data_IF_447583285240
#
_entry.id   IF_447583285240
#
_cell.length_a   1.000
_cell.length_b   1.000
_cell.length_c   1.000
_cell.angle_alpha   90.00
_cell.angle_beta   90.00
_cell.angle_gamma   90.00
#
_symmetry.space_group_name_H-M   'P 1'
#
loop_
_entity.id
_entity.type
_entity.pdbx_description
1 polymer ?
#
# COMPACT_ATOMS: atom_id res chain seq x y z
N UNK A 1 -21.63 4.07 -16.15
CA UNK A 1 -22.93 3.89 -15.86
C UNK A 1 -21.96 2.78 -14.46
N UNK A 2 -22.77 3.37 -13.04
CA UNK A 2 -22.14 3.34 -11.94
C UNK A 2 -22.85 1.67 -11.01
N UNK A 3 -22.02 0.61 -11.01
CA UNK A 3 -22.40 -0.80 -10.47
C UNK A 3 -21.81 -0.48 -8.88
N UNK A 4 -22.94 -0.95 -8.39
CA UNK A 4 -23.01 -1.32 -6.58
C UNK A 4 -22.48 -2.22 -6.21
N UNK A 5 -20.90 -2.57 -5.46
CA UNK A 5 -20.28 -3.72 -5.22
C UNK A 5 -21.30 -4.75 -4.24
N UNK A 6 -21.83 -5.22 -3.59
CA UNK A 6 -23.11 -5.45 -2.80
C UNK A 6 -21.93 -7.03 -1.93
N UNK A 7 -22.48 -7.08 -0.92
CA UNK A 7 -22.02 -8.27 -0.21
C UNK A 7 -22.40 -9.57 -0.88
N UNK A 8 -21.78 -10.10 -1.36
CA UNK A 8 -22.53 -12.06 -1.79
C UNK A 8 -23.16 -12.94 -0.85
N UNK A 9 -24.01 -13.88 -0.98
CA UNK A 9 -24.75 -14.44 0.11
C UNK A 9 -23.09 -15.50 0.55
N UNK A 10 -22.84 -15.15 1.98
CA UNK A 10 -21.90 -15.69 2.25
C UNK A 10 -22.10 -17.25 2.82
N UNK A 11 -23.34 -17.71 2.96
CA UNK A 11 -23.80 -19.26 3.34
C UNK A 11 -24.99 -19.06 3.61
N UNK A 12 -26.06 -20.34 3.86
CA UNK A 12 -26.96 -20.61 4.50
C UNK A 12 -27.48 -20.12 5.99
N UNK A 13 -26.05 -19.92 6.73
CA UNK A 13 -26.60 -19.64 7.78
C UNK A 13 -25.68 -18.05 8.13
N UNK A 14 -24.83 -17.70 7.41
CA UNK A 14 -23.92 -16.42 7.73
C UNK A 14 -24.43 -15.07 6.90
N UNK A 15 -25.36 -14.22 8.01
CA UNK A 15 -25.83 -13.27 7.83
C UNK A 15 -24.83 -11.70 7.48
N UNK A 16 -23.92 -12.04 8.29
CA UNK A 16 -22.70 -10.81 8.51
C UNK A 16 -21.40 -11.16 7.77
N UNK A 17 -20.37 -10.10 7.28
CA UNK A 17 -18.97 -10.81 7.32
C UNK A 17 -17.97 -9.04 7.83
N UNK A 18 -17.13 -9.35 8.14
CA UNK A 18 -16.44 -8.03 8.64
C UNK A 18 -15.57 -8.28 7.82
N UNK A 19 -15.28 -6.29 6.59
CA UNK A 19 -14.43 -6.13 5.80
C UNK A 19 -12.95 -6.39 6.36
N UNK A 20 -11.99 -7.63 5.91
CA UNK A 20 -10.66 -7.87 6.82
C UNK A 20 -9.91 -6.87 5.73
N UNK A 21 -9.70 -6.92 4.08
CA UNK A 21 -8.85 -5.67 3.65
C UNK A 21 -9.64 -5.53 2.63
N UNK A 22 -9.32 -3.80 1.79
CA UNK A 22 -9.40 -3.56 0.31
C UNK A 22 -8.11 -4.09 -0.66
N UNK A 23 -8.00 -4.83 -1.63
CA UNK A 23 -7.21 -5.62 -2.40
C UNK A 23 -7.31 -4.63 -3.34
N UNK A 24 -8.48 -3.26 -3.81
CA UNK A 24 -8.22 -2.08 -4.72
C UNK A 24 -8.91 -0.77 -4.28
N UNK A 25 -7.97 0.37 -4.29
CA UNK A 25 -8.49 1.43 -3.80
C UNK A 25 -9.78 2.35 -4.59
N UNK A 26 -10.35 3.27 -4.01
CA UNK A 26 -10.98 4.29 -4.96
C UNK A 26 -10.11 4.93 -5.56
N UNK A 27 -10.55 5.14 -6.95
CA UNK A 27 -9.80 5.51 -8.51
C UNK A 27 -8.74 4.41 -8.57
N UNK A 28 -8.84 3.44 -8.78
CA UNK A 28 -8.20 2.04 -9.46
C UNK A 28 -9.13 1.51 -10.33
N UNK A 29 -8.45 0.37 -11.07
CA UNK A 29 -9.23 -0.15 -12.44
C UNK A 29 -8.90 -1.19 -11.58
N UNK A 30 -10.25 -1.89 -11.72
CA UNK A 30 -11.23 -3.15 -11.67
C UNK A 30 -11.22 -4.00 -12.42
N UNK A 31 -10.81 -5.34 -13.11
CA UNK A 31 -11.83 -6.06 -14.07
C UNK A 31 -12.89 -6.96 -13.37
N UNK A 32 -13.67 -7.19 -14.62
CA UNK A 32 -14.88 -8.29 -14.17
C UNK A 32 -14.28 -9.70 -13.85
N UNK A 33 -14.70 -10.07 -12.62
CA UNK A 33 -14.05 -11.23 -11.82
C UNK A 33 -12.71 -11.11 -10.92
N UNK A 34 -12.08 -9.80 -10.80
CA UNK A 34 -11.44 -9.60 -10.24
C UNK A 34 -11.44 -9.68 -9.01
N UNK A 35 -10.96 -9.71 -8.11
CA UNK A 35 -11.41 -9.77 -6.16
C UNK A 35 -10.97 -7.92 -5.93
N UNK A 36 -12.16 -7.70 -5.45
CA UNK A 36 -11.93 -5.95 -5.07
C UNK A 36 -11.75 -5.73 -3.30
N UNK A 37 -12.26 -6.50 -2.45
CA UNK A 37 -12.70 -6.85 -1.65
C UNK A 37 -12.42 -7.93 -0.53
N UNK A 38 -12.03 -8.82 0.51
CA UNK A 38 -11.55 -9.84 1.20
C UNK A 38 -12.80 -9.52 2.89
N UNK A 39 -13.65 -10.36 2.65
CA UNK A 39 -14.26 -10.51 3.61
C UNK A 39 -14.22 -11.40 4.60
N UNK A 40 -13.70 -10.95 6.08
CA UNK A 40 -13.77 -12.52 7.03
C UNK A 40 -14.79 -12.59 7.73
N UNK A 41 -15.32 -13.83 7.50
CA UNK A 41 -16.44 -14.09 8.77
C UNK A 41 -15.18 -15.09 9.76
N UNK A 42 -15.95 -15.76 10.53
CA UNK A 42 -15.64 -16.32 11.96
C UNK A 42 -14.89 -17.69 11.52
N UNK A 43 -15.03 -18.12 10.66
CA UNK A 43 -14.77 -19.47 9.75
C UNK A 43 -13.75 -19.50 9.02
N UNK A 44 -14.14 -18.86 7.86
CA UNK A 44 -13.51 -18.65 6.21
C UNK A 44 -13.58 -17.20 5.79
N UNK A 45 -11.99 -16.73 5.12
CA UNK A 45 -12.04 -15.47 4.55
C UNK A 45 -12.84 -15.75 3.33
N UNK A 46 -13.79 -14.91 2.43
CA UNK A 46 -13.99 -15.01 1.09
C UNK A 46 -13.89 -13.46 0.34
N UNK A 47 -13.28 -13.99 -0.95
CA UNK A 47 -12.97 -12.80 -1.58
C UNK A 47 -14.21 -11.89 -2.79
N UNK A 48 -14.17 -10.69 -2.48
CA UNK A 48 -15.61 -10.68 -3.51
C UNK A 48 -14.94 -9.81 -4.82
N UNK A 49 -15.44 -10.78 -5.67
CA UNK A 49 -14.91 -10.03 -6.90
C UNK A 49 -15.82 -8.67 -7.72
N UNK A 50 -15.45 -8.10 -8.54
CA UNK A 50 -16.26 -7.19 -9.29
C UNK A 50 -17.27 -7.64 -10.71
N UNK A 51 -18.50 -7.48 -10.48
CA UNK A 51 -19.17 -8.36 -11.58
C UNK A 51 -18.82 -7.66 -13.01
N UNK A 52 -18.04 -6.27 -13.18
CA UNK A 52 -17.79 -5.76 -14.05
C UNK A 52 -16.45 -5.34 -14.17
N UNK A 53 -16.00 -4.37 -14.97
CA UNK A 53 -14.62 -4.13 -15.67
C UNK A 53 -15.01 -2.73 -15.31
N UNK A 54 -14.09 -1.73 -14.85
CA UNK A 54 -14.68 -0.37 -13.96
C UNK A 54 -13.34 0.44 -13.44
N UNK A 55 -13.99 1.33 -12.98
CA UNK A 55 -13.63 1.98 -11.86
C UNK A 55 -13.78 2.19 -10.32
N UNK A 56 -13.06 2.14 -9.48
CA UNK A 56 -13.80 1.80 -7.90
C UNK A 56 -14.12 3.38 -7.96
N UNK A 57 -15.47 4.14 -8.01
CA UNK A 57 -15.69 5.15 -7.90
C UNK A 57 -15.94 5.55 -6.27
N UNK A 58 -16.10 5.10 -5.28
CA UNK A 58 -16.21 5.22 -3.61
C UNK A 58 -16.21 4.01 -3.22
N UNK A 59 -15.46 4.09 -2.19
CA UNK A 59 -15.40 2.91 -1.02
C UNK A 59 -16.81 3.49 0.23
N UNK A 60 -17.37 2.62 0.87
CA UNK A 60 -18.85 3.20 1.87
C UNK A 60 -18.42 2.34 3.11
N UNK A 61 -18.09 1.14 2.68
CA UNK A 61 -17.17 0.50 4.06
C UNK A 61 -15.83 0.06 3.93
N UNK A 62 -15.30 0.47 4.89
CA UNK A 62 -14.02 0.62 5.01
C UNK A 62 -13.57 -0.85 5.48
N UNK A 63 -11.83 -0.89 6.09
CA UNK A 63 -11.40 -2.13 6.52
C UNK A 63 -11.83 -2.07 7.81
N UNK A 64 -11.76 -3.65 8.44
CA UNK A 64 -12.50 -3.62 9.69
C UNK A 64 -14.20 -3.58 9.91
N UNK A 65 -14.84 -2.83 9.09
CA UNK A 65 -16.32 -2.41 8.88
C UNK A 65 -17.07 -3.54 8.88
N UNK A 66 -18.31 -4.12 9.72
CA UNK A 66 -18.93 -4.97 9.70
C UNK A 66 -20.37 -4.22 8.57
N UNK A 67 -20.25 -5.42 7.71
CA UNK A 67 -21.04 -5.82 6.51
C UNK A 67 -22.93 -6.69 6.50
N UNK A 68 -23.49 -6.15 6.32
CA UNK A 68 -24.43 -7.85 6.28
C UNK A 68 -24.21 -8.09 5.05
N UNK A 69 -25.41 -9.21 4.51
CA UNK A 69 -25.52 -9.85 3.16
C UNK A 69 -26.67 -8.56 2.34
N UNK A 70 -26.32 -8.63 1.67
CA UNK A 70 -27.18 -7.04 0.35
C UNK A 70 -26.32 -6.54 0.65
N UNK A 71 -25.65 -5.69 1.93
CA UNK A 71 -25.17 -4.60 1.92
C UNK A 71 -23.88 -3.73 0.70
N UNK A 72 -24.07 -2.74 0.55
CA UNK A 72 -23.32 -1.63 -0.07
C UNK A 72 -21.89 -1.83 0.16
N UNK A 73 -20.72 -2.22 -0.31
CA UNK A 73 -19.30 -2.00 0.33
C UNK A 73 -18.81 -0.70 -0.59
N UNK A 74 -19.62 -0.69 -1.93
CA UNK A 74 -18.93 0.56 -2.95
C UNK A 74 -19.91 0.81 -4.07
N UNK A 75 -19.00 1.13 -4.86
CA UNK A 75 -19.45 1.28 -6.22
C UNK A 75 -18.45 1.47 -7.10
N UNK A 76 -18.30 1.04 -8.38
CA UNK A 76 -17.57 1.20 -9.65
C UNK A 76 -18.31 1.35 -10.33
N UNK A 77 -17.60 2.37 -11.51
CA UNK A 77 -17.75 3.05 -12.42
C UNK A 77 -17.16 2.42 -13.66
N UNK A 78 -18.28 1.74 -14.08
CA UNK A 78 -17.96 1.13 -15.78
C UNK A 78 -18.35 2.19 -16.96
N UNK A 79 -17.24 2.99 -16.63
CA UNK A 79 -17.04 4.43 -18.16
C UNK A 79 -16.03 5.30 -17.58
N UNK A 80 -15.02 4.96 -16.82
CA UNK A 80 -13.52 5.57 -16.87
C UNK A 80 -12.97 4.31 -17.21
N UNK A 81 -13.15 3.86 -18.46
CA UNK A 81 -11.81 3.65 -18.88
C UNK A 81 -11.26 4.54 -19.92
N UNK A 82 -11.53 5.61 -19.70
CA UNK A 82 -11.06 6.71 -20.42
C UNK A 82 -10.01 7.95 -20.03
N UNK A 83 -8.65 7.21 -20.12
CA UNK A 83 -7.66 8.37 -20.01
C UNK A 83 -7.16 9.19 -18.49
N UNK A 84 -6.39 8.07 -17.81
CA UNK A 84 -4.96 8.63 -18.16
C UNK A 84 -4.14 7.60 -18.53
N UNK A 85 -4.37 7.06 -20.22
CA UNK A 85 -3.01 6.84 -20.66
C UNK A 85 -2.85 8.09 -21.01
N UNK A 86 -1.46 8.68 -20.15
CA UNK A 86 -0.80 9.37 -20.86
C UNK A 86 0.14 9.41 -22.23
N UNK A 87 -0.61 9.48 -23.28
CA UNK A 87 0.39 9.15 -24.62
C UNK A 87 1.83 9.41 -24.57
N UNK A 88 2.34 8.21 -25.03
CA UNK A 88 3.61 8.19 -25.56
C UNK A 88 3.96 9.38 -26.44
N UNK A 89 4.98 10.15 -25.73
CA UNK A 89 5.87 10.89 -26.64
C UNK A 89 6.83 9.81 -27.32
N UNK A 90 6.82 9.33 -27.94
CA UNK A 90 7.62 8.73 -28.37
C UNK A 90 9.11 9.08 -28.57
N UNK A 91 10.26 9.02 -30.15
CA UNK A 91 11.06 7.97 -28.85
C UNK A 91 12.52 8.88 -29.29
N UNK A 92 13.95 8.84 -28.42
CA UNK A 92 14.82 8.98 -29.15
C UNK A 92 16.13 8.02 -27.99
N UNK A 93 16.28 7.21 -29.04
CA UNK A 93 17.17 5.92 -28.87
C UNK A 93 18.07 6.04 -27.15
N UNK A 94 17.80 5.01 -27.12
CA UNK A 94 19.02 4.09 -26.33
C UNK A 94 20.56 4.23 -26.78
N UNK A 95 21.66 3.83 -26.50
CA UNK A 95 22.29 2.93 -25.79
C UNK A 95 22.96 3.16 -24.46
N UNK A 96 22.29 2.22 -23.13
CA UNK A 96 22.76 0.86 -23.05
C UNK A 96 23.45 1.01 -21.69
N UNK A 97 23.25 0.12 -20.84
CA UNK A 97 23.76 -0.90 -19.75
C UNK A 97 22.81 -1.60 -18.95
N UNK A 98 22.00 -2.74 -19.28
CA UNK A 98 21.94 -3.75 -18.81
C UNK A 98 23.01 -4.60 -17.73
N UNK A 99 22.95 -4.62 -16.72
CA UNK A 99 22.13 -5.34 -15.53
C UNK A 99 23.05 -5.32 -14.42
N UNK A 100 22.56 -5.17 -13.39
CA UNK A 100 23.33 -5.79 -11.59
C UNK A 100 22.34 -5.33 -10.37
N UNK A 101 21.25 -6.02 -9.94
CA UNK A 101 21.45 -5.71 -8.62
C UNK A 101 21.07 -5.18 -7.51
N UNK A 102 20.04 -5.03 -6.56
CA UNK A 102 19.92 -4.42 -5.20
C UNK A 102 21.39 -3.78 -4.72
N UNK A 103 21.70 -3.17 -4.60
CA UNK A 103 22.36 -2.10 -3.46
C UNK A 103 21.64 -2.54 -2.12
N UNK A 104 22.41 -3.35 -1.30
CA UNK A 104 22.74 -3.12 -0.13
C UNK A 104 22.74 -1.50 0.28
N UNK A 105 22.26 -1.08 1.54
CA UNK A 105 22.36 0.18 2.14
C UNK A 105 23.93 0.17 2.28
N UNK A 106 23.87 1.21 1.26
CA UNK A 106 25.89 1.96 1.20
C UNK A 106 25.62 2.77 2.46
N UNK A 107 26.52 2.38 3.32
CA UNK A 107 26.61 3.69 4.42
C UNK A 107 27.60 4.81 3.82
N UNK A 108 26.73 5.80 4.09
CA UNK A 108 27.03 7.22 3.51
C UNK A 108 28.28 7.52 3.75
N UNK A 109 30.00 7.75 2.86
CA UNK A 109 31.07 7.81 3.19
C UNK A 109 31.41 9.19 3.96
N UNK A 110 30.32 10.07 4.03
CA UNK A 110 30.07 11.70 4.89
C UNK A 110 30.14 11.36 6.52
N UNK A 111 29.82 10.09 6.95
CA UNK A 111 29.77 10.29 8.00
C UNK A 111 30.86 9.12 8.36
N UNK A 112 31.66 9.84 9.97
CA UNK A 112 33.05 9.17 10.51
C UNK A 112 32.89 7.99 10.97
N UNK A 113 31.10 7.74 11.37
CA UNK A 113 30.41 6.80 12.32
C UNK A 113 29.28 6.10 11.75
N UNK A 114 29.39 4.35 11.88
CA UNK A 114 28.11 3.70 11.12
C UNK A 114 26.98 3.97 12.13
N UNK A 115 25.76 4.18 11.62
CA UNK A 115 24.83 5.06 12.20
C UNK A 115 23.71 3.88 11.91
N UNK A 116 22.94 3.18 13.18
CA UNK A 116 21.79 2.72 13.45
C UNK A 116 20.43 2.87 12.09
N UNK A 117 20.03 1.99 11.59
CA UNK A 117 18.62 2.90 10.84
C UNK A 117 17.16 3.20 11.38
N UNK A 118 17.43 2.97 12.52
CA UNK A 118 16.52 3.89 13.87
C UNK A 118 16.87 5.18 14.20
N UNK A 119 18.54 5.09 14.34
CA UNK A 119 19.07 6.85 14.63
C UNK A 119 18.94 7.48 13.35
N UNK A 120 19.22 7.02 12.75
CA UNK A 120 18.68 7.59 11.16
C UNK A 120 17.60 8.30 11.09
N UNK A 121 16.17 7.51 11.11
CA UNK A 121 14.86 7.80 11.13
C UNK A 121 14.89 8.97 12.13
N UNK A 122 15.21 9.03 12.90
CA UNK A 122 15.08 9.87 14.05
C UNK A 122 15.49 11.08 14.14
N UNK A 123 17.07 11.45 13.80
CA UNK A 123 17.88 12.67 13.17
C UNK A 123 17.12 13.22 12.15
N UNK A 124 16.21 12.76 10.75
CA UNK A 124 15.81 12.93 9.74
C UNK A 124 14.43 14.06 10.52
N UNK A 125 13.87 13.43 11.14
CA UNK A 125 12.50 13.89 12.14
C UNK A 125 13.14 15.03 13.01
N UNK A 126 14.16 15.13 13.32
CA UNK A 126 14.45 16.20 14.39
C UNK A 126 15.49 17.07 13.37
N UNK A 127 15.77 17.17 12.59
CA UNK A 127 16.47 18.00 11.85
C UNK A 127 17.94 18.40 12.32
N UNK A 128 18.50 16.76 13.10
CA UNK A 128 19.43 16.63 13.79
C UNK A 128 20.59 16.67 12.95
N UNK A 129 22.35 16.51 13.20
CA UNK A 129 23.29 16.50 12.49
C UNK A 129 23.34 15.32 12.85
N UNK A 130 23.90 14.17 12.35
CA UNK A 130 24.39 12.78 13.06
C UNK A 130 26.09 12.89 12.77
N UNK A 131 26.14 13.81 12.14
CA UNK A 131 28.43 14.12 12.01
C UNK A 131 28.87 13.84 13.29
N UNK A 132 28.22 14.87 13.87
CA UNK A 132 28.67 15.05 15.64
C UNK A 132 28.23 14.34 16.60
N UNK A 133 27.27 13.29 16.69
CA UNK A 133 27.23 12.49 17.56
C UNK A 133 27.79 11.38 17.86
N UNK A 134 28.39 10.97 19.13
CA UNK A 134 29.23 10.19 19.66
C UNK A 134 28.10 8.61 19.30
N UNK A 135 28.64 7.71 19.36
CA UNK A 135 27.93 6.43 18.85
C UNK A 135 28.30 5.79 20.15
N UNK A 136 26.96 5.70 20.70
CA UNK A 136 26.91 4.09 22.20
C UNK A 136 26.74 2.97 22.08
N UNK A 137 26.72 2.28 20.68
CA UNK A 137 26.05 1.10 20.44
C UNK A 137 26.77 -0.03 19.51
N UNK A 138 26.97 -0.75 19.81
CA UNK A 138 27.64 -2.04 19.40
C UNK A 138 28.11 -1.81 17.84
N UNK A 139 29.63 -2.09 18.02
CA UNK A 139 30.23 -1.42 17.35
C UNK A 139 31.01 -0.09 16.99
N UNK A 140 30.67 0.74 17.70
CA UNK A 140 30.64 2.47 17.90
C UNK A 140 29.32 3.20 16.83
N UNK A 141 28.60 2.28 17.21
CA UNK A 141 27.21 2.97 16.00
C UNK A 141 26.76 3.83 16.47
N UNK A 142 26.03 5.01 16.04
CA UNK A 142 24.87 6.25 16.71
C UNK A 142 23.67 5.43 17.08
N UNK A 143 23.07 5.16 18.09
CA UNK A 143 21.85 4.69 18.41
C UNK A 143 20.69 5.65 18.50
N UNK A 144 19.43 5.23 18.81
CA UNK A 144 18.44 6.10 18.76
C UNK A 144 18.73 6.73 20.35
N UNK A 145 19.18 6.32 21.32
CA UNK A 145 19.52 7.50 22.52
C UNK A 145 20.28 8.07 22.43
N UNK A 146 21.44 8.30 21.50
CA UNK A 146 22.41 8.64 21.54
C UNK A 146 21.52 10.46 20.37
N UNK A 147 20.97 9.87 19.69
CA UNK A 147 20.08 10.98 18.65
C UNK A 147 19.39 11.87 20.08
N UNK A 148 18.58 11.40 20.82
CA UNK A 148 17.83 11.82 21.63
C UNK A 148 18.53 12.92 22.86
N UNK A 149 19.99 12.26 23.08
CA UNK A 149 20.69 13.23 23.11
C UNK A 149 21.39 14.24 23.04
N UNK A 150 21.83 14.44 21.52
CA UNK A 150 22.42 15.28 20.98
C UNK A 150 21.58 16.56 20.58
#
# INVERSE_FOLDING_TARGET
MSYEIKVPALGESIVEATVARWLKRAGEAVAAGEAVVELETDKVNLEVASDQAGVIAAITKGEGDVVAVGDVLGSVSSGDAAVVAAPVAAPVATPAAAPVAAPTPTPDPRLPTPVTPVAHRVAAEHALDLSGVPGSGPGGRVTKEDVLKA
#
